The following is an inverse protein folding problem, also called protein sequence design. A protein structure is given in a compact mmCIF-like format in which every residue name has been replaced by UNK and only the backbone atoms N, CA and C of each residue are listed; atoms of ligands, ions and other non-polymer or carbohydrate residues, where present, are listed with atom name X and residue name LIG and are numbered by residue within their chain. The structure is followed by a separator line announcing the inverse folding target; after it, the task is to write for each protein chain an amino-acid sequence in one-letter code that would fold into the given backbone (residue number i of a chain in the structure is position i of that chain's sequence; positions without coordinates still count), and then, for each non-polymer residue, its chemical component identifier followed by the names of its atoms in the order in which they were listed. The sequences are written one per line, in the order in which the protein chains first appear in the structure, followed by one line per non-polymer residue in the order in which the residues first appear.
data_IF_633768419346
#
_entry.id   IF_633768419346
#
_cell.length_a   1.000
_cell.length_b   1.000
_cell.length_c   1.000
_cell.angle_alpha   90.00
_cell.angle_beta   90.00
_cell.angle_gamma   90.00
#
_symmetry.space_group_name_H-M   'P 1'
#
loop_
_entity.id
_entity.type
_entity.pdbx_description
1 polymer ?
#
# COMPACT_ATOMS: atom_id res chain seq x y z
N UNK A 1 4.27 -3.08 -38.10
CA UNK A 1 5.52 -2.27 -37.03
C UNK A 1 4.60 -3.90 -35.89
N UNK A 2 5.67 -4.22 -35.32
CA UNK A 2 5.28 -5.45 -34.48
C UNK A 2 5.25 -4.87 -33.41
N UNK A 3 3.82 -5.13 -32.58
CA UNK A 3 3.47 -5.35 -31.20
C UNK A 3 4.12 -6.20 -30.52
N UNK A 4 5.09 -5.87 -29.77
CA UNK A 4 5.88 -5.95 -28.90
C UNK A 4 5.00 -6.62 -27.34
N UNK A 5 4.77 -7.90 -27.44
CA UNK A 5 4.36 -8.51 -26.50
C UNK A 5 5.16 -8.01 -25.07
N UNK A 6 4.87 -7.64 -24.31
CA UNK A 6 5.03 -7.17 -23.02
C UNK A 6 5.71 -8.71 -22.07
N UNK A 7 6.78 -8.53 -21.78
CA UNK A 7 7.41 -10.07 -21.08
C UNK A 7 6.85 -9.66 -19.64
N UNK A 8 6.78 -10.52 -18.71
CA UNK A 8 6.35 -10.94 -17.50
C UNK A 8 7.44 -10.23 -16.58
N UNK A 9 7.87 -9.05 -16.13
CA UNK A 9 8.70 -8.83 -14.72
C UNK A 9 8.86 -9.87 -13.79
N UNK A 10 9.43 -10.95 -13.46
CA UNK A 10 9.26 -11.47 -12.17
C UNK A 10 10.68 -11.65 -11.80
N UNK A 11 10.16 -10.97 -10.50
CA UNK A 11 11.09 -10.33 -9.25
C UNK A 11 11.86 -12.35 -9.24
N UNK A 12 13.12 -11.97 -9.47
CA UNK A 12 14.25 -13.41 -9.01
C UNK A 12 14.58 -12.85 -7.28
N UNK A 13 13.25 -14.15 -6.73
CA UNK A 13 14.15 -14.17 -5.49
C UNK A 13 13.37 -14.46 -3.78
N UNK A 14 12.33 -14.73 -4.09
CA UNK A 14 11.77 -15.19 -2.99
C UNK A 14 10.85 -16.65 -2.82
N UNK A 15 11.87 -17.43 -1.69
CA UNK A 15 11.22 -18.59 -1.72
C UNK A 15 10.59 -18.73 -0.64
N UNK A 16 8.83 -18.95 -0.78
CA UNK A 16 7.90 -19.58 0.22
C UNK A 16 7.23 -18.42 0.12
N UNK A 17 6.99 -17.31 -0.10
CA UNK A 17 6.09 -16.29 -0.24
C UNK A 17 5.17 -16.10 -1.59
N UNK A 18 3.29 -16.77 -1.57
CA UNK A 18 2.94 -16.78 -2.66
C UNK A 18 3.12 -14.94 -2.62
N UNK A 19 3.91 -14.60 -3.51
CA UNK A 19 3.86 -13.67 -4.57
C UNK A 19 2.91 -12.98 -4.78
N UNK A 20 2.55 -11.86 -4.50
CA UNK A 20 1.42 -11.21 -5.15
C UNK A 20 2.24 -10.53 -6.41
N UNK A 21 1.60 -10.44 -7.15
CA UNK A 21 2.45 -9.95 -8.91
C UNK A 21 1.73 -8.89 -9.16
N UNK A 22 2.02 -7.79 -8.52
CA UNK A 22 1.23 -6.20 -9.07
C UNK A 22 1.67 -6.15 -10.45
N UNK A 23 0.72 -6.69 -11.22
CA UNK A 23 0.31 -6.20 -12.62
C UNK A 23 0.24 -4.99 -13.00
N UNK A 24 1.14 -3.69 -13.08
CA UNK A 24 1.01 -2.54 -13.45
C UNK A 24 0.79 -2.41 -14.57
N UNK A 25 -0.45 -1.81 -14.76
CA UNK A 25 -1.05 -1.32 -16.19
C UNK A 25 -1.90 -2.03 -17.01
N UNK A 26 -3.17 -2.02 -17.43
CA UNK A 26 -3.86 -1.40 -18.63
C UNK A 26 -4.70 -0.26 -17.94
N UNK A 27 -3.91 0.76 -18.75
CA UNK A 27 -4.42 2.04 -18.58
C UNK A 27 -6.02 1.71 -19.22
N UNK A 28 -6.98 1.59 -17.88
CA UNK A 28 -8.33 1.37 -18.29
C UNK A 28 -9.38 1.81 -17.27
N UNK A 29 -9.20 1.52 -16.01
CA UNK A 29 -9.69 1.39 -14.77
C UNK A 29 -9.06 2.14 -13.89
N UNK A 30 -9.35 3.48 -13.28
CA UNK A 30 -8.46 4.05 -12.33
C UNK A 30 -8.96 4.24 -10.87
N UNK A 31 -9.17 3.28 -9.72
CA UNK A 31 -9.90 4.18 -8.49
C UNK A 31 -9.52 5.76 -7.87
N UNK A 32 -10.60 6.62 -8.56
CA UNK A 32 -10.57 7.84 -8.23
C UNK A 32 -10.77 8.01 -6.71
N UNK A 33 -10.08 8.84 -6.07
CA UNK A 33 -9.99 9.39 -4.83
C UNK A 33 -11.53 10.14 -4.76
N UNK A 34 -12.56 10.05 -4.44
CA UNK A 34 -14.18 10.77 -4.48
C UNK A 34 -14.17 12.08 -3.81
N UNK A 35 -12.74 12.85 -3.56
CA UNK A 35 -12.58 14.10 -2.84
C UNK A 35 -10.91 14.19 -3.22
N UNK A 36 -10.17 15.42 -3.83
CA UNK A 36 -9.17 15.98 -3.56
C UNK A 36 -8.42 15.29 -1.52
N UNK A 37 -7.80 14.55 -2.00
CA UNK A 37 -7.07 14.23 -0.98
C UNK A 37 -5.45 14.78 -0.36
N UNK A 38 -5.30 15.83 0.13
CA UNK A 38 -4.28 16.61 -0.19
C UNK A 38 -3.42 15.65 0.67
N UNK A 39 -2.25 15.57 0.67
CA UNK A 39 -0.97 14.65 1.29
C UNK A 39 -0.74 15.27 2.10
N UNK A 40 -0.67 16.21 2.40
CA UNK A 40 -0.73 17.43 3.58
C UNK A 40 -1.67 16.81 4.91
N UNK A 41 -2.69 16.69 4.51
CA UNK A 41 -3.94 16.35 5.60
C UNK A 41 -3.50 14.74 5.71
N UNK A 42 -3.50 13.99 4.69
CA UNK A 42 -2.93 12.55 4.85
C UNK A 42 -1.43 12.29 6.03
N UNK A 43 -0.61 12.87 5.86
CA UNK A 43 0.73 12.81 6.37
C UNK A 43 0.32 13.27 7.72
N UNK A 44 -0.18 14.60 7.85
CA UNK A 44 -0.75 14.83 9.39
C UNK A 44 -1.30 13.77 10.13
N UNK A 45 -2.59 13.32 9.21
CA UNK A 45 -3.52 12.12 10.34
C UNK A 45 -2.61 11.05 10.58
N UNK A 46 -1.50 10.47 9.60
CA UNK A 46 -0.69 9.81 9.67
C UNK A 46 0.29 9.64 10.86
N UNK A 47 0.72 10.99 11.20
CA UNK A 47 1.33 11.11 12.44
C UNK A 47 1.01 11.20 13.73
N UNK A 48 -0.32 11.70 13.47
CA UNK A 48 -1.31 11.31 14.84
C UNK A 48 -1.39 9.57 15.09
N UNK A 49 -1.27 8.89 14.27
CA UNK A 49 -0.95 7.50 14.39
C UNK A 49 0.20 7.08 15.43
N UNK A 50 -0.17 6.12 16.49
CA UNK A 50 1.12 5.51 17.12
C UNK A 50 2.12 4.27 16.11
N UNK A 51 1.12 4.01 14.84
CA UNK A 51 1.84 3.25 14.29
C UNK A 51 2.97 4.05 13.35
N UNK A 52 2.70 5.30 13.04
CA UNK A 52 4.05 6.60 12.69
C UNK A 52 5.44 6.66 12.99
N UNK A 53 5.04 5.80 14.63
CA UNK A 53 6.65 6.06 15.37
C UNK A 53 7.23 7.49 15.57
N UNK A 54 6.18 8.90 15.66
CA UNK A 54 6.43 10.48 15.62
C UNK A 54 6.66 10.40 16.61
N UNK A 55 7.96 11.15 17.11
CA UNK A 55 7.91 11.85 18.68
C UNK A 55 8.11 13.43 18.36
N UNK A 56 7.98 13.92 19.87
CA UNK A 56 8.48 15.29 19.44
C UNK A 56 9.84 15.02 19.10
N UNK A 57 10.98 14.84 19.27
CA UNK A 57 12.13 14.26 18.63
C UNK A 57 12.09 14.66 16.99
N UNK A 58 10.98 14.05 16.53
CA UNK A 58 11.15 14.63 14.63
C UNK A 58 10.63 15.81 14.51
N UNK A 59 10.59 16.71 15.45
CA UNK A 59 10.42 17.85 14.90
C UNK A 59 8.80 18.60 15.16
N UNK A 60 8.18 19.60 14.41
CA UNK A 60 6.81 19.87 13.72
C UNK A 60 6.22 18.99 13.01
N UNK A 61 5.11 18.08 13.11
CA UNK A 61 4.33 17.60 12.01
C UNK A 61 3.78 17.82 11.04
N UNK A 62 4.10 19.62 10.73
CA UNK A 62 3.36 20.18 10.03
C UNK A 62 4.59 20.44 8.95
N UNK A 63 5.61 20.73 9.71
CA UNK A 63 6.84 20.66 9.27
C UNK A 63 7.32 19.82 8.29
N UNK A 64 7.09 18.30 8.79
CA UNK A 64 7.12 17.20 7.90
C UNK A 64 6.28 16.52 7.27
N UNK A 65 4.99 17.35 7.36
CA UNK A 65 3.72 17.13 6.94
C UNK A 65 4.39 17.43 5.23
N UNK A 66 5.00 18.81 5.35
CA UNK A 66 4.97 20.32 4.05
C UNK A 66 6.30 19.24 3.40
N UNK A 67 7.00 18.69 4.10
CA UNK A 67 8.41 17.92 3.48
C UNK A 67 8.06 16.90 3.03
N UNK A 68 7.08 15.93 3.22
CA UNK A 68 6.61 14.87 2.43
C UNK A 68 5.36 15.30 1.14
N UNK A 69 4.65 16.69 1.26
CA UNK A 69 3.85 16.67 0.09
C UNK A 69 5.29 16.99 -1.38
N UNK A 70 6.47 17.76 -0.72
CA UNK A 70 7.49 18.05 -1.56
C UNK A 70 8.11 17.17 -2.02
N UNK A 71 8.60 15.93 -1.47
CA UNK A 71 9.18 15.55 -1.49
C UNK A 71 7.96 14.36 -2.08
N UNK A 72 6.85 13.92 -2.22
CA UNK A 72 5.93 12.70 -2.94
C UNK A 72 5.74 13.44 -4.22
N UNK A 73 5.58 15.08 -4.53
CA UNK A 73 5.43 15.97 -5.77
C UNK A 73 7.40 15.71 -6.57
N UNK A 74 8.33 15.67 -5.85
CA UNK A 74 9.80 15.09 -6.68
C UNK A 74 9.67 14.15 -7.15
N UNK A 75 8.57 12.92 -6.54
CA UNK A 75 8.48 11.81 -7.39
C UNK A 75 7.43 11.53 -8.01
N UNK A 76 6.34 12.62 -8.48
CA UNK A 76 5.13 12.24 -9.15
C UNK A 76 5.31 11.96 -10.89
N UNK A 77 6.20 11.93 -11.24
CA UNK A 77 6.10 11.36 -12.53
C UNK A 77 6.55 9.81 -12.53
N UNK A 78 7.74 9.44 -11.71
CA UNK A 78 8.17 7.96 -11.00
C UNK A 78 6.82 6.97 -10.80
N UNK A 79 5.97 8.13 -9.71
CA UNK A 79 4.26 7.37 -9.66
C UNK A 79 3.76 7.43 -10.71
N UNK A 80 3.48 8.28 -11.53
CA UNK A 80 2.23 8.05 -12.68
C UNK A 80 2.92 7.08 -13.97
N UNK A 81 4.01 7.07 -14.04
CA UNK A 81 4.63 6.15 -14.98
C UNK A 81 4.31 4.83 -14.92
N UNK A 82 5.26 4.66 -13.52
CA UNK A 82 5.36 2.87 -13.05
C UNK A 82 3.90 2.43 -12.26
N UNK A 83 3.54 3.08 -11.73
CA UNK A 83 3.11 2.79 -10.53
C UNK A 83 1.24 3.33 -10.81
N UNK A 84 1.15 3.77 -11.70
CA UNK A 84 -0.38 4.19 -11.96
C UNK A 84 -1.04 5.35 -11.01
N UNK A 85 0.06 6.15 -10.22
CA UNK A 85 -1.03 6.51 -8.89
C UNK A 85 0.07 8.43 -9.25
N UNK A 86 -1.08 9.22 -9.42
CA UNK A 86 -1.25 10.71 -9.63
C UNK A 86 -1.17 11.33 -8.71
N UNK A 87 0.03 12.50 -8.64
CA UNK A 87 -0.36 13.37 -7.42
C UNK A 87 -0.14 14.89 -8.48
N UNK A 88 -1.13 15.66 -8.16
CA UNK A 88 -1.45 16.95 -9.04
C UNK A 88 -0.59 18.35 -8.46
N UNK A 89 -0.34 19.38 -8.97
CA UNK A 89 0.38 20.26 -9.11
C UNK A 89 -0.02 20.97 -7.24
N UNK A 90 -1.07 20.71 -7.15
CA UNK A 90 -1.68 20.90 -5.48
C UNK A 90 -0.72 20.62 -4.51
N UNK A 91 -0.64 19.18 -4.89
CA UNK A 91 0.07 18.32 -3.93
C UNK A 91 -0.97 16.88 -3.15
N UNK A 92 -2.27 17.17 -4.24
CA UNK A 92 -3.50 16.04 -4.01
C UNK A 92 -2.94 14.95 -4.52
N UNK A 93 -3.70 13.56 -3.70
CA UNK A 93 -3.20 12.27 -4.54
C UNK A 93 -4.78 12.37 -5.04
N UNK A 94 -4.70 12.03 -6.73
CA UNK A 94 -5.68 11.90 -7.17
C UNK A 94 -6.12 10.37 -7.52
N UNK A 95 -5.31 9.55 -7.70
CA UNK A 95 -5.17 7.82 -7.99
C UNK A 95 -4.80 6.81 -6.98
N UNK A 96 -4.87 5.73 -7.36
CA UNK A 96 -3.75 4.86 -6.77
C UNK A 96 -4.30 3.38 -7.57
N UNK A 97 -3.14 2.77 -7.44
CA UNK A 97 -2.81 1.28 -7.88
C UNK A 97 -3.67 0.51 -8.31
N UNK A 98 -4.75 0.29 -9.12
CA UNK A 98 -5.84 -0.59 -9.01
C UNK A 98 -5.25 -2.08 -9.47
N UNK A 99 -5.02 -2.69 -8.43
CA UNK A 99 -4.53 -3.94 -8.11
C UNK A 99 -4.98 -5.18 -8.80
N UNK A 100 -6.47 -5.54 -8.13
CA UNK A 100 -7.94 -6.58 -8.70
C UNK A 100 -9.17 -5.60 -9.09
N UNK A 101 -9.77 -5.91 -10.11
CA UNK A 101 -10.97 -5.31 -10.80
C UNK A 101 -12.14 -5.29 -9.52
N UNK A 102 -12.73 -4.25 -9.21
CA UNK A 102 -13.66 -4.00 -8.35
C UNK A 102 -13.20 -4.67 -5.93
N UNK A 103 -11.93 -4.30 -6.60
CA UNK A 103 -11.56 -3.94 -5.48
C UNK A 103 -11.35 -2.75 -4.62
N UNK A 104 -11.46 -2.55 -3.32
CA UNK A 104 -10.91 -1.14 -3.13
C UNK A 104 -10.45 -1.41 -1.84
N UNK A 105 -8.90 -1.18 -1.21
CA UNK A 105 -8.44 -1.89 0.21
C UNK A 105 -9.40 -0.40 1.01
N UNK A 106 -8.77 -0.85 2.30
CA UNK A 106 -9.53 -0.26 3.61
C UNK A 106 -8.58 1.22 3.66
N UNK A 107 -9.56 2.45 2.99
CA UNK A 107 -9.14 3.92 3.15
C UNK A 107 -8.64 4.63 4.35
N UNK A 108 -9.04 3.52 5.30
CA UNK A 108 -8.57 3.82 6.92
C UNK A 108 -6.75 3.98 6.72
N UNK A 109 -6.15 2.75 6.13
CA UNK A 109 -5.07 3.03 6.31
C UNK A 109 -4.01 3.84 5.18
N UNK A 110 -4.91 4.92 4.46
CA UNK A 110 -4.67 5.17 3.40
C UNK A 110 -3.19 6.45 4.05
N UNK A 111 -3.17 7.54 5.35
CA UNK A 111 -2.65 7.94 5.71
C UNK A 111 -1.44 7.28 5.88
N UNK A 112 -1.38 6.58 6.72
CA UNK A 112 0.18 5.79 6.82
C UNK A 112 1.03 5.14 5.67
N UNK A 113 -0.19 4.80 4.25
CA UNK A 113 0.48 4.36 2.97
C UNK A 113 1.18 5.76 2.81
N UNK A 114 0.65 7.05 2.65
CA UNK A 114 1.09 8.04 1.90
C UNK A 114 2.58 8.54 2.99
N UNK A 115 2.37 8.04 4.41
CA UNK A 115 3.53 8.25 5.07
C UNK A 115 4.87 7.58 4.75
N UNK A 116 4.58 5.87 4.48
CA UNK A 116 5.87 5.29 4.33
C UNK A 116 5.91 5.03 2.87
N UNK A 117 5.30 5.64 1.54
CA UNK A 117 6.19 5.97 0.39
C UNK A 117 7.10 6.96 0.57
N UNK A 118 6.90 8.24 1.44
CA UNK A 118 7.91 8.79 1.27
C UNK A 118 9.18 8.35 2.88
N UNK A 119 8.95 7.56 3.54
CA UNK A 119 10.24 7.50 4.64
C UNK A 119 10.27 5.92 4.36
N UNK A 120 9.83 5.08 3.79
CA UNK A 120 10.13 3.64 3.72
C UNK A 120 10.41 3.24 2.62
N UNK A 121 10.32 3.90 0.92
CA UNK A 121 10.37 3.49 -0.25
C UNK A 121 12.05 4.30 -0.41
N UNK A 122 12.62 3.31 -1.02
CA UNK A 122 13.63 3.70 -1.74
C UNK A 122 14.30 4.10 -2.67
N UNK A 123 14.39 5.86 -2.88
CA UNK A 123 13.88 6.00 -4.59
C UNK A 123 15.20 6.32 -5.23
N UNK A 124 16.53 5.78 -4.71
CA UNK A 124 18.14 6.14 -4.50
C UNK A 124 18.20 4.78 -5.98
N UNK A 125 17.59 3.76 -5.49
CA UNK A 125 18.34 2.44 -6.87
C UNK A 125 16.90 1.94 -7.87
N UNK A 126 16.97 2.02 -8.78
CA UNK A 126 15.49 1.94 -9.42
C UNK A 126 14.67 -0.11 -8.87
N UNK A 127 16.16 -0.56 -9.03
CA UNK A 127 15.47 -2.19 -8.23
C UNK A 127 14.71 -1.75 -7.15
N UNK A 128 15.20 -1.37 -6.27
CA UNK A 128 15.14 -1.42 -4.57
C UNK A 128 13.63 -0.65 -4.72
N UNK A 129 13.91 0.64 -5.21
CA UNK A 129 12.45 1.40 -5.00
C UNK A 129 11.24 0.59 -5.86
N UNK A 130 11.39 -0.17 -6.84
CA UNK A 130 10.25 -1.09 -7.18
C UNK A 130 9.84 -2.31 -6.37
N UNK A 131 10.86 -2.79 -5.60
CA UNK A 131 10.80 -3.72 -4.75
C UNK A 131 10.24 -3.04 -3.49
N UNK A 132 10.71 -2.26 -2.85
CA UNK A 132 10.07 -1.78 -1.71
C UNK A 132 8.70 -0.55 -1.80
N UNK A 133 8.48 -0.27 -2.33
CA UNK A 133 6.91 0.62 -3.42
C UNK A 133 6.16 -0.86 -3.24
N UNK A 134 6.40 -1.58 -3.70
CA UNK A 134 5.25 -2.80 -4.15
C UNK A 134 5.24 -3.59 -3.03
N UNK A 135 6.40 -3.70 -1.75
CA UNK A 135 6.13 -4.31 -0.39
C UNK A 135 4.80 -2.82 0.48
N UNK A 136 5.34 -2.01 0.26
CA UNK A 136 4.47 -0.98 0.84
C UNK A 136 2.91 -0.97 0.34
N UNK A 137 2.55 -0.99 -1.22
CA UNK A 137 1.42 -0.96 -2.02
C UNK A 137 1.06 -2.56 -1.42
N UNK A 138 1.65 -3.72 -1.64
CA UNK A 138 0.79 -4.97 -0.96
C UNK A 138 0.36 -5.03 0.26
N UNK A 139 1.42 -4.05 1.40
CA UNK A 139 0.39 -4.28 2.66
C UNK A 139 -0.52 -3.41 2.56
N UNK A 140 -1.00 -2.23 2.34
CA UNK A 140 -2.15 -1.42 2.07
C UNK A 140 -3.23 -2.07 1.51
N UNK A 141 -2.62 -2.93 0.42
CA UNK A 141 -4.04 -3.63 -0.21
C UNK A 141 -4.46 -4.79 0.70
N UNK A 142 -3.86 -5.08 1.75
CA UNK A 142 -3.64 -6.62 2.68
C UNK A 142 -5.26 -6.47 3.25
N UNK A 143 -5.49 -7.27 3.26
CA UNK A 143 -6.72 -8.23 4.58
C UNK A 143 -6.41 -7.84 5.64
N UNK A 144 -6.52 -6.52 6.73
CA UNK A 144 -6.53 -6.77 8.17
C UNK A 144 -7.32 -7.38 8.60
N UNK A 145 -6.53 -8.48 9.59
CA UNK A 145 -7.97 -9.24 9.99
C UNK A 145 -8.94 -8.87 11.14
N UNK A 146 -8.85 -7.64 11.59
CA UNK A 146 -9.95 -6.85 12.10
C UNK A 146 -11.26 -6.62 11.65
N UNK A 147 -11.23 -7.09 9.80
CA UNK A 147 -12.83 -7.10 9.49
C UNK A 147 -13.39 -8.97 9.79
N UNK A 148 -13.13 -9.53 10.63
CA UNK A 148 -13.19 -10.95 11.24
C UNK A 148 -13.38 -10.90 12.62
N UNK A 149 -14.44 -10.00 13.07
CA UNK A 149 -14.47 -10.20 14.66
C UNK A 149 -14.28 -12.00 15.00
N UNK A 150 -13.00 -12.49 15.52
CA UNK A 150 -12.93 -14.36 15.99
C UNK A 150 -14.08 -14.53 16.29
N UNK A 151 -14.88 -15.84 15.67
CA UNK A 151 -15.88 -16.10 15.82
C UNK A 151 -15.45 -17.48 16.52
N UNK A 152 -14.91 -16.99 17.67
CA UNK A 152 -14.40 -17.78 19.26
C UNK A 152 -14.07 -17.59 20.55
N UNK A 153 -15.38 -16.73 21.02
CA UNK A 153 -15.61 -17.01 22.35
C UNK A 153 -16.70 -18.28 22.36
N UNK A 154 -15.98 -19.33 22.93
CA UNK A 154 -16.54 -20.47 23.93
C UNK A 154 -16.15 -21.59 24.44
N UNK A 155 -15.45 -21.12 25.37
CA UNK A 155 -14.65 -21.95 26.54
C UNK A 155 -15.83 -23.18 26.73
N UNK A 156 -15.28 -24.46 27.30
CA UNK A 156 -15.53 -25.68 27.52
C UNK A 156 -15.44 -26.69 26.76
N UNK A 157 -14.72 -27.71 26.99
CA UNK A 157 -15.05 -28.96 26.17
C UNK A 157 -13.68 -29.56 25.89
N UNK A 158 -12.46 -29.90 26.90
CA UNK A 158 -12.32 -31.07 26.47
C UNK A 158 -12.83 -32.54 25.81
N UNK A 159 -12.80 -32.74 24.84
CA UNK A 159 -13.07 -34.31 24.15
C UNK A 159 -12.13 -34.91 22.92
N UNK A 160 -11.54 -35.33 23.31
CA UNK A 160 -10.32 -36.23 22.58
C UNK A 160 -11.41 -37.27 21.66
N UNK A 161 -11.34 -37.12 20.33
CA UNK A 161 -12.30 -38.17 19.88
C UNK A 161 -11.01 -38.99 18.62
N UNK A 162 -11.06 -40.07 19.60
CA UNK A 162 -9.83 -41.37 18.72
C UNK A 162 -10.72 -41.72 17.58
N UNK A 163 -10.10 -41.59 16.53
CA UNK A 163 -10.52 -42.40 15.30
C UNK A 163 -9.96 -43.71 14.99
N UNK A 164 -11.82 -44.38 14.97
CA UNK A 164 -11.80 -45.74 15.24
C UNK A 164 -12.74 -45.71 14.07
N UNK A 165 -12.56 -46.48 13.15
CA UNK A 165 -13.23 -46.87 11.45
C UNK A 165 -14.78 -46.87 11.51
N UNK A 166 -15.06 -46.45 10.60
CA UNK A 166 -16.05 -47.62 9.85
C UNK A 166 -16.77 -46.66 8.58
N UNK A 167 -15.53 -46.80 7.53
CA UNK A 167 -16.20 -46.88 6.16
C UNK A 167 -14.44 -46.42 5.49
#
# INVERSE_FOLDING_TARGET
MEDAQPHPVVCPGVPGGHGVVVRLRHQGEVSTAPEPAPIHDLAMLALDLEESGWSEAGGPKDDLAKYIVDFLKSKAETLSDYFSMEIDQEGNLCTLPLLLEHYTPNMEGLPMFVLRLATEVNWDEEKNCFHTFCKETSEFYSFKNSMFPDASDSTEGSQVVTATSLW
#
